data_IF_970071313155
#
_entry.id   IF_970071313155
#
_cell.length_a   1.000
_cell.length_b   1.000
_cell.length_c   1.000
_cell.angle_alpha   90.00
_cell.angle_beta   90.00
_cell.angle_gamma   90.00
#
_symmetry.space_group_name_H-M   'P 1'
#
loop_
_entity.id
_entity.type
_entity.pdbx_description
1 polymer ?
#
# COMPACT_ATOMS: atom_id res chain seq x y z
N UNK A 1 -18.46 -7.59 -6.57
CA UNK A 1 -18.16 -7.02 -5.77
C UNK A 1 -17.75 -6.93 -6.15
N UNK A 2 -17.81 -6.27 -5.99
CA UNK A 2 -17.16 -5.57 -5.30
C UNK A 2 -17.33 -5.40 -5.91
N UNK A 3 -17.44 -6.94 -6.52
CA UNK A 3 -17.06 -6.52 -6.14
C UNK A 3 -17.23 -5.06 -6.15
N UNK A 4 -17.57 -4.70 -5.12
CA UNK A 4 -18.35 -3.12 -4.71
C UNK A 4 -17.69 -2.11 -5.67
N UNK A 5 -16.62 -2.26 -6.08
CA UNK A 5 -16.18 -0.86 -6.83
C UNK A 5 -16.68 -1.32 -8.60
N UNK A 6 -16.92 -2.56 -8.94
CA UNK A 6 -17.93 -2.73 -10.45
C UNK A 6 -19.52 -2.49 -10.25
N UNK A 7 -19.95 -2.97 -9.05
CA UNK A 7 -21.37 -2.37 -8.66
C UNK A 7 -21.52 -1.02 -8.66
N UNK A 8 -20.73 -0.17 -8.26
CA UNK A 8 -21.48 1.26 -8.30
C UNK A 8 -20.44 1.82 -9.52
N UNK A 9 -20.39 1.21 -10.43
CA UNK A 9 -19.50 1.66 -11.27
C UNK A 9 -17.75 2.80 -11.27
N UNK A 10 -17.47 2.73 -9.79
CA UNK A 10 -16.26 3.77 -9.80
C UNK A 10 -15.29 2.82 -10.02
N UNK A 11 -14.26 3.48 -10.26
CA UNK A 11 -13.30 3.01 -10.81
C UNK A 11 -12.08 3.56 -10.13
N UNK A 12 -10.65 2.74 -9.35
CA UNK A 12 -9.94 3.04 -8.61
C UNK A 12 -9.19 4.20 -9.36
N UNK A 13 -8.59 5.31 -9.21
CA UNK A 13 -7.19 6.06 -10.14
C UNK A 13 -5.90 5.45 -10.13
N UNK A 14 -5.88 5.39 -11.27
CA UNK A 14 -4.55 4.65 -11.42
C UNK A 14 -3.46 5.81 -10.54
N UNK A 15 -3.38 6.80 -10.71
CA UNK A 15 -2.24 7.60 -9.85
C UNK A 15 -3.06 8.53 -8.98
N UNK A 16 -2.58 8.96 -7.35
CA UNK A 16 -3.00 10.07 -6.73
C UNK A 16 -1.87 11.13 -6.71
N UNK A 17 -1.87 12.07 -7.01
CA UNK A 17 -0.28 12.86 -6.21
C UNK A 17 -0.87 13.66 -5.12
N UNK A 18 -0.17 13.69 -4.47
CA UNK A 18 0.04 13.97 -2.81
C UNK A 18 0.74 15.25 -3.06
N UNK A 19 1.79 15.33 -3.00
CA UNK A 19 2.79 16.30 -2.99
C UNK A 19 3.54 16.26 -4.69
N UNK A 20 5.13 16.98 -4.91
CA UNK A 20 5.79 16.90 -5.65
C UNK A 20 6.61 15.47 -5.70
N UNK A 21 6.34 14.94 -4.38
CA UNK A 21 8.04 14.02 -4.00
C UNK A 21 6.86 12.34 -3.63
N UNK A 22 5.55 12.76 -3.50
CA UNK A 22 4.88 11.39 -3.03
C UNK A 22 3.49 11.77 -3.80
N UNK A 23 3.51 9.91 -4.17
CA UNK A 23 1.98 9.83 -4.81
C UNK A 23 1.67 8.66 -4.73
N UNK A 24 0.66 7.91 -5.00
CA UNK A 24 0.03 6.76 -4.76
C UNK A 24 -0.33 6.04 -6.28
N UNK A 25 -0.01 5.09 -6.45
CA UNK A 25 0.08 4.29 -7.14
C UNK A 25 -0.83 2.92 -7.56
N UNK A 26 -1.85 2.91 -8.26
CA UNK A 26 -2.57 1.56 -8.13
C UNK A 26 -2.12 0.24 -8.20
N UNK A 27 -2.55 -0.64 -7.44
CA UNK A 27 -2.02 -2.05 -7.52
C UNK A 27 -2.51 -2.77 -8.79
N UNK A 28 -1.34 -3.30 -9.54
CA UNK A 28 -1.35 -3.69 -10.50
C UNK A 28 -1.18 -4.99 -10.91
N UNK A 29 -1.62 -5.51 -10.21
CA UNK A 29 -0.86 -7.11 -9.83
C UNK A 29 0.61 -7.68 -9.44
N UNK A 30 1.01 -6.84 -9.83
CA UNK A 30 2.76 -6.61 -9.65
C UNK A 30 3.35 -6.09 -8.26
N UNK A 31 3.86 -7.31 -7.49
CA UNK A 31 4.03 -6.85 -5.98
C UNK A 31 5.13 -7.23 -5.57
N UNK A 32 6.51 -7.67 -6.71
CA UNK A 32 7.84 -8.29 -6.40
C UNK A 32 8.53 -6.81 -5.61
N UNK A 33 8.14 -5.97 -5.64
CA UNK A 33 8.77 -4.53 -5.37
C UNK A 33 8.27 -4.36 -3.56
N UNK A 34 7.41 -5.31 -3.36
CA UNK A 34 6.83 -5.44 -1.54
C UNK A 34 7.62 -6.60 -1.23
N UNK A 35 8.03 -7.78 -1.73
CA UNK A 35 8.57 -8.91 -1.09
C UNK A 35 9.43 -8.43 -0.14
N UNK A 36 10.81 -7.73 0.02
CA UNK A 36 11.42 -7.37 0.60
C UNK A 36 11.25 -6.56 2.04
N UNK A 37 9.65 -6.09 2.30
CA UNK A 37 9.14 -5.31 2.89
C UNK A 37 9.20 -6.63 3.92
N UNK A 38 8.12 -7.44 3.73
CA UNK A 38 7.30 -8.84 4.11
C UNK A 38 8.41 -9.95 4.55
N UNK A 39 9.49 -9.38 4.47
CA UNK A 39 10.61 -10.28 4.94
C UNK A 39 11.15 -9.80 6.02
N UNK A 40 11.10 -8.29 6.50
CA UNK A 40 11.49 -7.88 7.70
C UNK A 40 10.55 -7.96 9.02
N UNK A 41 11.65 -8.92 9.95
CA UNK A 41 10.94 -9.26 11.05
C UNK A 41 10.33 -8.13 11.70
N UNK A 42 10.66 -6.90 12.27
CA UNK A 42 9.97 -6.00 12.74
C UNK A 42 8.75 -5.33 12.12
N UNK A 43 9.14 -5.54 10.82
CA UNK A 43 7.74 -4.90 10.10
C UNK A 43 6.66 -5.71 9.85
N UNK A 44 6.86 -7.00 10.05
CA UNK A 44 5.89 -8.13 10.46
C UNK A 44 5.26 -8.26 11.87
N UNK A 45 6.25 -7.78 12.91
CA UNK A 45 5.44 -7.59 14.26
C UNK A 45 5.17 -6.68 14.05
N UNK A 46 5.02 -5.16 13.59
CA UNK A 46 3.87 -4.29 13.36
C UNK A 46 3.10 -4.72 13.21
N UNK A 47 2.34 -5.81 12.11
CA UNK A 47 1.50 -5.58 11.22
C UNK A 47 0.56 -6.68 12.06
N UNK A 48 1.02 -7.95 12.40
CA UNK A 48 0.51 -8.88 13.14
C UNK A 48 0.88 -9.77 14.09
N UNK A 49 1.75 -9.06 14.87
CA UNK A 49 2.47 -9.57 15.98
C UNK A 49 3.27 -10.68 15.85
N UNK A 50 3.45 -11.02 14.59
CA UNK A 50 4.23 -12.45 15.23
C UNK A 50 5.89 -11.77 13.73
N UNK A 51 6.98 -12.65 14.10
CA UNK A 51 8.28 -12.20 12.95
C UNK A 51 8.40 -13.60 11.61
N UNK A 52 7.40 -13.74 11.44
CA UNK A 52 7.89 -14.87 10.44
C UNK A 52 7.57 -14.42 9.10
N UNK A 53 8.63 -14.66 8.68
CA UNK A 53 8.66 -13.85 6.89
C UNK A 53 7.28 -14.28 6.08
N UNK A 54 6.87 -13.64 5.23
CA UNK A 54 5.78 -14.14 3.70
C UNK A 54 6.40 -14.31 2.94
N UNK A 55 6.01 -15.66 2.45
CA UNK A 55 6.49 -16.55 1.09
C UNK A 55 5.74 -15.32 0.18
N UNK A 56 6.01 -15.59 -0.87
CA UNK A 56 5.68 -14.60 -1.80
C UNK A 56 4.62 -15.06 -2.15
N UNK A 57 4.14 -16.21 -2.27
CA UNK A 57 2.88 -16.38 -2.50
C UNK A 57 1.91 -16.14 -1.21
N UNK A 58 2.32 -15.84 -0.31
CA UNK A 58 1.28 -15.00 0.57
C UNK A 58 1.38 -13.66 0.73
N UNK A 59 2.49 -13.32 0.14
CA UNK A 59 2.56 -11.42 -0.33
C UNK A 59 1.39 -11.49 -1.27
N UNK A 60 1.55 -12.70 -2.60
CA UNK A 60 0.13 -12.10 -3.29
C UNK A 60 -0.60 -12.40 -3.16
N UNK A 61 -1.27 -13.47 -2.08
CA UNK A 61 -2.96 -13.40 -1.85
C UNK A 61 -2.83 -12.34 -1.08
N UNK A 62 -1.92 -11.73 0.15
CA UNK A 62 -2.28 -10.93 0.74
C UNK A 62 -3.14 -9.30 -0.27
N UNK A 63 -2.36 -9.14 -1.57
CA UNK A 63 -2.72 -7.94 -2.38
C UNK A 63 -3.67 -8.58 -3.06
N UNK A 64 -4.34 -9.93 -3.31
CA UNK A 64 -5.22 -9.97 -4.10
C UNK A 64 -6.63 -10.41 -3.42
N UNK A 65 -6.40 -10.35 -2.37
CA UNK A 65 -7.48 -10.53 -1.34
C UNK A 65 -7.97 -8.70 -0.82
N UNK A 66 -6.71 -8.32 -0.75
CA UNK A 66 -7.04 -6.37 -0.54
C UNK A 66 -7.93 -5.42 -1.27
N UNK A 67 -7.40 -6.33 -2.65
CA UNK A 67 -7.76 -5.69 -3.77
C UNK A 67 -9.38 -6.15 -4.30
N UNK A 68 -9.37 -7.25 -3.72
CA UNK A 68 -11.09 -7.97 -4.12
C UNK A 68 -11.76 -7.16 -2.96
N UNK A 69 -11.50 -6.50 -2.23
CA UNK A 69 -12.27 -5.57 -0.93
C UNK A 69 -12.14 -4.10 -1.02
N UNK A 70 -11.13 -3.71 -1.32
CA UNK A 70 -10.87 -1.93 -1.54
C UNK A 70 -10.16 -1.52 -2.62
N UNK A 71 -9.67 -0.58 -2.59
CA UNK A 71 -8.36 -0.03 -3.74
C UNK A 71 -7.19 -0.12 -2.87
N UNK A 72 -6.35 -0.87 -3.24
CA UNK A 72 -4.89 -0.93 -2.92
C UNK A 72 -3.83 0.14 -3.92
N UNK A 73 -3.24 0.62 -3.22
CA UNK A 73 -2.30 1.53 -3.76
C UNK A 73 -0.70 1.04 -3.44
N UNK A 74 -0.18 1.31 -4.09
CA UNK A 74 1.76 1.54 -3.48
C UNK A 74 1.74 2.72 -3.75
N UNK A 75 2.66 3.45 -2.12
CA UNK A 75 3.18 4.63 -1.30
C UNK A 75 4.21 4.59 -2.46
N UNK A 76 4.88 6.00 -3.08
CA UNK A 76 5.63 6.25 -3.55
C UNK A 76 6.19 7.39 -3.46
N UNK A 77 7.90 7.59 -3.27
CA UNK A 77 8.25 8.62 -3.36
C UNK A 77 9.03 8.96 -4.06
N UNK A 78 9.47 10.35 -4.60
CA UNK A 78 10.60 10.57 -5.39
C UNK A 78 12.07 10.34 -4.68
N UNK A 79 12.83 9.59 -5.48
CA UNK A 79 14.10 9.77 -4.68
C UNK A 79 14.63 9.14 -6.27
N UNK A 80 16.06 10.23 -6.47
CA UNK A 80 17.36 9.57 -7.00
C UNK A 80 16.67 9.48 -8.57
N UNK A 81 15.94 10.46 -9.20
CA UNK A 81 15.44 11.09 -10.37
C UNK A 81 14.78 9.37 -10.70
N UNK A 82 13.63 8.72 -9.60
CA UNK A 82 12.59 8.08 -10.23
C UNK A 82 11.63 7.91 -9.20
N UNK A 83 10.84 7.08 -9.29
CA UNK A 83 9.64 6.76 -7.90
C UNK A 83 9.81 5.36 -7.24
N UNK A 84 10.22 5.89 -5.55
CA UNK A 84 10.48 4.55 -5.12
C UNK A 84 9.03 3.81 -4.57
N UNK A 85 8.97 2.43 -4.62
CA UNK A 85 7.59 2.08 -4.09
C UNK A 85 8.03 1.79 -2.18
N UNK A 86 7.62 2.90 -1.52
CA UNK A 86 7.78 2.05 0.09
C UNK A 86 7.06 1.48 0.76
N UNK A 87 5.93 1.28 0.45
CA UNK A 87 4.46 0.78 1.38
C UNK A 87 3.87 0.32 0.53
N UNK A 88 2.92 0.56 1.50
CA UNK A 88 0.93 0.48 0.80
C UNK A 88 0.08 0.68 1.57
N UNK A 89 -1.02 1.12 1.22
CA UNK A 89 -2.16 1.18 1.52
C UNK A 89 -3.36 0.95 1.08
N UNK A 90 -3.99 0.18 1.70
CA UNK A 90 -5.85 -0.17 1.40
C UNK A 90 -6.76 0.77 1.91
N UNK A 91 -7.53 1.47 0.94
CA UNK A 91 -8.94 2.44 0.91
C UNK A 91 -9.72 1.69 0.89
N UNK A 92 -10.69 1.08 1.66
CA UNK A 92 -12.33 0.32 1.84
C UNK A 92 -12.57 1.49 2.52
N UNK A 93 -13.81 0.93 3.06
CA UNK A 93 -15.39 1.12 3.71
C UNK A 93 -14.97 1.63 4.99
N UNK A 94 -14.35 0.67 5.70
CA UNK A 94 -14.01 0.95 7.05
C UNK A 94 -12.73 0.72 7.76
N UNK A 95 -12.10 1.12 6.96
CA UNK A 95 -10.62 0.91 7.66
C UNK A 95 -9.44 1.18 6.56
N UNK A 96 -8.68 1.98 6.91
CA UNK A 96 -7.95 2.14 6.00
C UNK A 96 -6.14 2.03 6.68
N UNK A 97 -5.89 0.50 6.52
CA UNK A 97 -4.49 0.15 6.94
C UNK A 97 -3.24 0.58 5.85
N UNK A 98 -2.29 1.20 5.95
CA UNK A 98 -1.07 1.69 6.32
C UNK A 98 -0.23 1.16 6.77
N UNK A 99 0.91 0.66 5.53
CA UNK A 99 2.19 -0.05 5.73
C UNK A 99 3.63 0.91 4.96
N UNK A 100 4.07 1.59 5.68
CA UNK A 100 5.58 2.28 5.57
C UNK A 100 6.34 1.05 5.88
N UNK A 101 6.82 0.13 4.70
CA UNK A 101 7.46 -1.37 4.22
C UNK A 101 8.94 -0.83 4.49
N UNK A 102 9.51 0.68 4.10
CA UNK A 102 11.34 0.62 4.14
C UNK A 102 10.84 1.43 5.70
N UNK A 103 11.87 1.08 6.54
CA UNK A 103 12.34 1.71 7.68
C UNK A 103 12.61 3.07 7.46
N UNK A 104 13.32 3.16 6.51
CA UNK A 104 14.19 4.66 6.70
C UNK A 104 13.27 5.55 6.47
N UNK A 105 11.74 5.41 6.15
CA UNK A 105 10.59 6.59 5.77
C UNK A 105 9.56 6.60 6.72
N UNK A 106 9.71 5.70 7.49
CA UNK A 106 8.87 5.78 8.95
C UNK A 106 8.95 6.89 9.56
N UNK A 107 8.16 7.35 10.63
CA UNK A 107 8.28 8.15 11.45
C UNK A 107 8.32 9.92 10.51
N UNK A 108 8.28 10.06 9.71
CA UNK A 108 8.31 11.36 8.63
C UNK A 108 7.34 12.09 8.05
N UNK A 109 5.88 11.14 9.20
CA UNK A 109 4.80 12.03 8.48
C UNK A 109 3.78 11.24 7.53
N UNK A 110 4.59 10.99 6.50
CA UNK A 110 4.25 9.97 5.10
C UNK A 110 2.97 9.75 5.32
N UNK A 111 2.67 8.61 6.22
CA UNK A 111 1.11 7.74 6.33
C UNK A 111 -0.03 8.83 6.81
N UNK A 112 0.67 10.31 7.32
CA UNK A 112 -0.63 11.10 7.74
C UNK A 112 -1.03 12.21 6.43
N UNK A 113 -0.10 12.24 5.71
CA UNK A 113 -0.37 12.56 4.01
C UNK A 113 -1.36 11.65 3.42
N UNK A 114 -1.15 10.25 3.41
CA UNK A 114 -1.62 9.63 2.52
C UNK A 114 -2.93 9.57 2.52
N UNK A 115 -3.11 9.54 4.78
CA UNK A 115 -4.54 9.37 4.98
C UNK A 115 -5.28 10.88 4.46
N UNK A 116 -4.88 11.84 4.98
CA UNK A 116 -5.58 13.41 4.58
C UNK A 116 -5.98 13.07 3.15
N UNK A 117 -4.91 12.57 2.25
CA UNK A 117 -5.34 12.28 0.73
C UNK A 117 -6.27 11.85 0.24
N UNK A 118 -6.72 10.50 1.31
CA UNK A 118 -7.80 9.14 0.61
C UNK A 118 -8.85 9.86 1.11
N UNK A 119 -8.98 10.46 2.82
CA UNK A 119 -10.19 10.74 3.14
C UNK A 119 -11.18 12.23 3.27
N UNK A 120 -10.17 12.97 2.02
CA UNK A 120 -10.81 14.49 1.93
C UNK A 120 -12.19 14.06 1.46
#
# INVERSE_FOLDING_TARGET
MWGRKDAYNIQQEELIVIDDNLRLRAYDGQFEQALDWYQDPDMIYMIDGRRDPYPPERVQRMYEYLASRGEVYFIEVWETEHWLPIGDVTFWQDDLPIVIGKADYRGKGIGKKVLSALIQ
#
